data_IF_272747761920
#
_entry.id   IF_272747761920
#
_cell.length_a   1.000
_cell.length_b   1.000
_cell.length_c   1.000
_cell.angle_alpha   90.00
_cell.angle_beta   90.00
_cell.angle_gamma   90.00
#
_symmetry.space_group_name_H-M   'P 1'
#
loop_
_entity.id
_entity.type
_entity.pdbx_description
1 polymer ?
#
# COMPACT_ATOMS: atom_id res chain seq x y z
N UNK A 1 -36.47 -8.94 -56.44
CA UNK A 1 -36.96 -7.86 -57.06
C UNK A 1 -36.33 -6.08 -57.02
N UNK A 2 -35.87 -6.05 -58.22
CA UNK A 2 -36.25 -4.63 -58.52
C UNK A 2 -36.05 -3.26 -57.74
N UNK A 3 -34.69 -2.32 -57.63
CA UNK A 3 -33.96 -1.48 -58.89
C UNK A 3 -34.86 -0.07 -58.52
N UNK A 4 -33.58 0.16 -58.33
CA UNK A 4 -33.02 1.74 -58.95
C UNK A 4 -32.42 2.63 -58.03
N UNK A 5 -31.03 3.26 -58.43
CA UNK A 5 -30.22 4.39 -58.85
C UNK A 5 -30.91 6.10 -59.06
N UNK A 6 -30.38 6.49 -58.30
CA UNK A 6 -30.25 8.24 -59.42
C UNK A 6 -29.35 8.70 -58.76
N UNK A 7 -28.21 8.93 -59.12
CA UNK A 7 -27.11 9.44 -59.97
C UNK A 7 -27.44 11.17 -59.86
N UNK A 8 -26.74 12.42 -59.27
CA UNK A 8 -27.04 13.95 -59.61
C UNK A 8 -25.33 14.29 -59.33
N UNK A 9 -24.60 14.36 -60.14
CA UNK A 9 -23.44 14.86 -60.41
C UNK A 9 -23.71 16.94 -60.49
N UNK A 10 -23.13 16.95 -59.74
CA UNK A 10 -23.07 19.08 -60.90
C UNK A 10 -21.64 19.10 -59.83
N UNK A 11 -20.68 20.37 -61.10
CA UNK A 11 -19.43 20.59 -60.88
C UNK A 11 -19.73 22.01 -61.01
N UNK A 12 -18.98 22.74 -60.31
CA UNK A 12 -18.97 24.10 -60.84
C UNK A 12 -17.59 24.93 -59.70
N UNK A 13 -16.72 25.30 -60.37
CA UNK A 13 -15.42 25.43 -60.36
C UNK A 13 -15.55 27.23 -60.33
N UNK A 14 -14.10 27.44 -59.66
CA UNK A 14 -13.23 29.02 -59.54
C UNK A 14 -14.00 29.75 -58.09
N UNK A 15 -12.43 30.42 -57.85
CA UNK A 15 -11.52 31.21 -58.41
C UNK A 15 -10.64 31.63 -57.28
N UNK A 16 -9.53 31.87 -57.66
CA UNK A 16 -8.04 31.69 -56.63
C UNK A 16 -8.18 33.66 -56.50
N UNK A 17 -7.81 33.77 -54.93
CA UNK A 17 -6.74 34.66 -54.63
C UNK A 17 -5.57 34.99 -54.30
N UNK A 18 -4.28 34.75 -54.52
CA UNK A 18 -2.96 34.99 -53.61
C UNK A 18 -3.08 36.50 -53.27
N UNK A 19 -2.60 36.32 -51.73
CA UNK A 19 -1.90 37.28 -51.46
C UNK A 19 -0.63 36.78 -50.67
N UNK A 20 0.63 36.98 -51.37
CA UNK A 20 1.60 37.24 -50.44
C UNK A 20 1.96 38.01 -49.24
N UNK A 21 1.95 37.72 -48.36
CA UNK A 21 2.44 38.85 -47.13
C UNK A 21 3.58 37.67 -46.77
N UNK A 22 4.88 38.47 -46.80
CA UNK A 22 6.42 38.16 -45.91
C UNK A 22 6.03 39.07 -44.71
N UNK A 23 5.74 38.14 -43.21
CA UNK A 23 6.24 38.44 -41.87
C UNK A 23 7.37 37.53 -41.12
N UNK A 24 8.44 37.94 -41.09
CA UNK A 24 9.10 37.69 -40.30
C UNK A 24 9.22 37.77 -38.81
N UNK A 25 8.16 36.87 -38.19
CA UNK A 25 8.40 37.14 -36.57
C UNK A 25 9.04 35.65 -35.74
N UNK A 26 9.88 36.04 -35.35
CA UNK A 26 10.53 34.95 -34.55
C UNK A 26 10.09 34.50 -32.79
N UNK A 27 9.36 33.35 -33.18
CA UNK A 27 8.82 32.67 -31.87
C UNK A 27 9.95 32.04 -31.48
N UNK A 28 10.11 32.21 -30.63
CA UNK A 28 11.07 31.25 -29.32
C UNK A 28 10.31 31.08 -28.34
N UNK A 29 9.76 30.06 -27.85
CA UNK A 29 9.00 29.82 -26.28
C UNK A 29 7.47 29.61 -27.03
N UNK A 30 7.15 28.31 -27.50
CA UNK A 30 5.60 27.92 -26.94
C UNK A 30 6.23 26.13 -27.23
N UNK A 31 6.85 25.53 -25.97
CA UNK A 31 7.40 24.26 -25.73
C UNK A 31 6.39 23.77 -23.91
N UNK A 32 5.85 24.12 -23.84
CA UNK A 32 5.60 24.04 -22.47
C UNK A 32 3.56 24.69 -22.47
N UNK A 33 2.89 23.90 -23.47
CA UNK A 33 1.41 23.58 -23.14
C UNK A 33 1.04 22.46 -23.67
N UNK A 34 1.39 21.45 -24.25
CA UNK A 34 0.48 20.11 -24.46
C UNK A 34 0.66 18.99 -23.71
N UNK A 35 0.82 19.06 -22.58
CA UNK A 35 0.44 17.87 -21.71
C UNK A 35 -0.15 18.28 -20.48
N UNK A 36 -1.59 18.96 -20.68
CA UNK A 36 -2.20 18.95 -19.62
C UNK A 36 -3.58 18.74 -19.89
N UNK A 37 -3.76 18.32 -20.44
CA UNK A 37 -5.25 17.34 -21.07
C UNK A 37 -5.22 15.94 -20.77
N UNK A 38 -4.24 15.34 -20.91
CA UNK A 38 -4.02 14.08 -20.50
C UNK A 38 -4.10 13.30 -19.12
N UNK A 39 -4.96 12.82 -19.35
CA UNK A 39 -5.61 12.19 -17.78
C UNK A 39 -4.34 10.97 -17.58
N UNK A 40 -3.95 10.67 -16.35
CA UNK A 40 -3.01 9.93 -16.12
C UNK A 40 -3.66 8.99 -14.41
N UNK A 41 -3.32 7.71 -15.08
CA UNK A 41 -4.13 6.99 -14.39
C UNK A 41 -3.07 5.97 -13.82
N UNK A 42 -2.99 6.59 -12.11
CA UNK A 42 -1.80 5.79 -11.26
C UNK A 42 -2.70 4.21 -10.38
N UNK A 43 -1.69 3.06 -10.38
CA UNK A 43 -2.10 1.83 -9.54
C UNK A 43 -1.07 1.70 -9.06
N UNK A 44 -1.73 2.37 -7.46
CA UNK A 44 -1.00 1.81 -6.52
C UNK A 44 -0.99 0.52 -5.54
N UNK A 45 0.12 0.32 -5.19
CA UNK A 45 -0.51 -0.97 -4.49
C UNK A 45 -0.04 -0.77 -2.90
N UNK A 46 -0.70 -0.33 -2.30
CA UNK A 46 -0.29 -0.20 -0.88
C UNK A 46 -0.64 -1.14 0.76
N UNK A 47 -0.06 -1.34 1.48
CA UNK A 47 -0.72 -2.07 2.59
C UNK A 47 -2.01 -2.24 3.07
N UNK A 48 -2.56 -3.02 3.59
CA UNK A 48 -3.94 -2.82 4.08
C UNK A 48 -4.21 -1.48 5.32
N UNK A 49 -2.98 -1.55 6.08
CA UNK A 49 -2.87 -0.77 7.31
C UNK A 49 -2.82 0.73 6.80
N UNK A 50 -2.72 1.07 5.51
CA UNK A 50 -2.88 2.17 5.22
C UNK A 50 -4.01 2.67 4.09
N UNK A 51 -5.12 1.88 4.49
CA UNK A 51 -6.46 2.36 3.56
C UNK A 51 -7.07 3.73 3.42
N UNK A 52 -6.89 3.94 5.17
CA UNK A 52 -7.63 5.42 5.29
C UNK A 52 -6.93 6.61 5.11
N UNK A 53 -5.48 6.71 5.30
CA UNK A 53 -4.47 7.27 5.00
C UNK A 53 -4.35 7.65 4.17
N UNK A 54 -4.22 6.65 3.02
CA UNK A 54 -3.97 6.76 1.26
C UNK A 54 -5.13 7.14 0.48
N UNK A 55 -6.31 6.85 1.17
CA UNK A 55 -8.06 7.45 0.33
C UNK A 55 -7.44 8.93 0.56
N UNK A 56 -7.09 9.45 1.50
CA UNK A 56 -6.94 10.98 2.18
C UNK A 56 -6.48 11.87 1.70
N UNK A 57 -5.06 10.98 1.58
CA UNK A 57 -3.90 11.59 0.32
C UNK A 57 -4.39 11.85 -1.11
N UNK A 58 -4.77 10.65 -1.75
CA UNK A 58 -5.22 10.52 -2.72
C UNK A 58 -5.97 11.83 -2.64
N UNK A 59 -7.19 12.09 -2.18
CA UNK A 59 -8.21 13.46 -2.07
C UNK A 59 -7.43 14.84 -2.23
N UNK A 60 -6.50 14.89 -1.43
CA UNK A 60 -5.56 15.80 -1.35
C UNK A 60 -4.74 16.48 -2.27
N UNK A 61 -3.78 15.06 -2.64
CA UNK A 61 -3.17 15.36 -4.08
C UNK A 61 -4.08 15.87 -5.16
N UNK A 62 -5.31 15.04 -5.40
CA UNK A 62 -6.02 15.24 -7.05
C UNK A 62 -6.55 16.77 -6.65
N UNK A 63 -6.55 17.57 -5.69
CA UNK A 63 -6.85 18.67 -6.07
C UNK A 63 -6.12 19.69 -6.36
N UNK A 64 -4.63 19.66 -6.13
CA UNK A 64 -3.73 20.06 -6.70
C UNK A 64 -3.47 19.44 -8.40
N UNK A 65 -3.70 18.06 -8.54
CA UNK A 65 -3.08 17.37 -9.37
C UNK A 65 -4.51 16.78 -10.14
N UNK A 66 -5.51 17.31 -11.31
CA UNK A 66 -6.83 17.01 -11.44
C UNK A 66 -6.59 16.37 -12.57
N UNK A 67 -5.16 16.15 -12.66
CA UNK A 67 -5.15 15.11 -14.33
C UNK A 67 -4.77 14.02 -13.93
N UNK A 68 -4.60 14.03 -12.70
CA UNK A 68 -3.92 12.76 -12.02
C UNK A 68 -5.24 11.68 -11.41
N UNK A 69 -5.58 10.82 -11.82
CA UNK A 69 -6.58 9.59 -11.14
C UNK A 69 -5.64 8.40 -10.73
N UNK A 70 -6.16 8.48 -8.99
CA UNK A 70 -5.54 7.09 -8.15
C UNK A 70 -6.18 6.37 -7.55
N UNK A 71 -6.26 4.69 -8.45
CA UNK A 71 -6.87 3.75 -8.07
C UNK A 71 -6.00 2.86 -6.84
N UNK A 72 -6.55 2.48 -6.03
CA UNK A 72 -5.62 1.22 -5.07
C UNK A 72 -6.02 -0.03 -5.15
N UNK A 73 -5.22 -0.43 -4.96
CA UNK A 73 -5.18 -2.05 -4.56
C UNK A 73 -4.85 -2.17 -3.23
N UNK A 74 -5.38 -2.42 -1.59
CA UNK A 74 -4.86 -2.65 -0.62
C UNK A 74 -5.39 -4.02 -0.26
N UNK A 75 -4.34 -4.59 0.38
CA UNK A 75 -4.02 -5.95 0.45
C UNK A 75 -2.87 -6.25 1.78
N UNK A 76 -2.74 -7.23 1.60
CA UNK A 76 -1.18 -7.87 2.61
C UNK A 76 0.17 -7.71 1.97
N UNK A 77 1.06 -7.18 2.34
CA UNK A 77 2.16 -7.03 1.09
C UNK A 77 2.78 -8.00 0.86
N UNK A 78 2.32 -9.53 1.01
CA UNK A 78 2.60 -10.86 0.53
C UNK A 78 1.75 -11.23 -0.53
N UNK A 79 0.59 -10.57 -0.90
CA UNK A 79 -0.27 -10.91 -1.75
C UNK A 79 -0.11 -9.64 -2.71
N UNK A 80 0.02 -8.39 -2.29
CA UNK A 80 0.44 -7.46 -3.39
C UNK A 80 1.67 -7.79 -4.30
N UNK A 81 2.50 -8.23 -3.51
CA UNK A 81 4.06 -8.68 -3.94
C UNK A 81 3.79 -10.02 -5.08
N UNK A 82 2.56 -10.52 -4.75
CA UNK A 82 2.43 -11.97 -5.64
C UNK A 82 1.82 -11.59 -6.65
N UNK A 83 1.06 -10.55 -6.74
CA UNK A 83 0.10 -10.08 -8.00
C UNK A 83 1.08 -9.32 -8.68
N UNK A 84 2.24 -8.46 -8.22
CA UNK A 84 3.14 -7.95 -9.07
C UNK A 84 4.06 -9.17 -9.79
N UNK A 85 4.31 -9.82 -8.97
CA UNK A 85 5.27 -11.17 -9.44
C UNK A 85 4.60 -11.95 -10.80
N UNK A 86 2.72 -11.76 -11.04
CA UNK A 86 2.38 -12.47 -11.82
C UNK A 86 1.52 -11.69 -13.03
N UNK A 87 2.40 -10.36 -13.22
CA UNK A 87 2.38 -9.39 -14.18
C UNK A 87 1.17 -7.99 -13.79
N UNK A 88 0.68 -8.07 -12.67
CA UNK A 88 -0.91 -7.29 -12.27
C UNK A 88 0.17 -5.85 -12.56
N UNK A 89 -0.92 -4.76 -13.30
CA UNK A 89 0.00 -3.45 -13.47
C UNK A 89 0.41 -2.59 -11.75
N UNK A 90 1.25 -1.79 -12.05
CA UNK A 90 1.52 -1.74 -10.54
C UNK A 90 2.16 -0.56 -10.86
N UNK A 91 2.02 0.87 -10.76
CA UNK A 91 3.18 1.94 -10.46
C UNK A 91 3.84 2.36 -9.54
N UNK A 92 2.89 2.15 -8.36
CA UNK A 92 3.97 2.32 -7.27
C UNK A 92 2.98 1.08 -6.34
N UNK A 93 4.46 0.80 -5.17
CA UNK A 93 4.49 -0.12 -4.16
C UNK A 93 4.83 0.31 -2.66
N UNK A 94 4.40 -0.16 -1.83
CA UNK A 94 4.40 0.37 -0.59
C UNK A 94 3.58 -0.50 0.20
N UNK A 95 4.85 -1.58 0.81
CA UNK A 95 4.88 -2.61 1.73
C UNK A 95 5.21 -2.35 3.43
N UNK A 96 4.36 -3.03 4.29
CA UNK A 96 4.49 -2.86 5.92
C UNK A 96 5.28 -3.42 5.83
N UNK A 97 6.35 -3.99 5.34
CA UNK A 97 7.52 -4.58 6.25
C UNK A 97 9.15 -4.51 5.04
N UNK A 98 10.04 -4.42 5.57
CA UNK A 98 11.25 -4.28 4.07
C UNK A 98 11.42 -5.58 3.37
N UNK A 99 10.66 -7.11 3.92
CA UNK A 99 10.87 -8.00 3.67
C UNK A 99 10.22 -8.43 1.86
N UNK A 100 9.35 -7.84 1.89
CA UNK A 100 8.30 -8.16 0.44
C UNK A 100 9.07 -7.40 -0.37
N UNK A 101 9.25 -5.81 -0.14
CA UNK A 101 10.14 -5.03 -0.66
C UNK A 101 11.31 -5.89 -1.52
N UNK A 102 11.97 -6.28 -0.48
CA UNK A 102 13.84 -6.54 -0.80
C UNK A 102 13.02 -7.76 -1.80
N UNK A 103 12.11 -8.46 -2.23
CA UNK A 103 12.07 -9.70 -2.48
C UNK A 103 11.89 -9.29 -4.23
N UNK A 104 11.48 -7.66 -4.52
CA UNK A 104 11.51 -7.29 -5.80
C UNK A 104 12.73 -6.52 -6.14
N UNK A 105 13.45 -6.20 -5.08
CA UNK A 105 14.23 -5.24 -5.41
C UNK A 105 15.83 -5.95 -6.09
N UNK A 106 16.06 -6.14 -7.42
CA UNK A 106 17.78 -6.03 -7.60
C UNK A 106 18.80 -6.22 -6.86
N UNK A 107 18.90 -4.60 -6.31
CA UNK A 107 20.07 -4.15 -5.23
C UNK A 107 20.34 -4.81 -4.52
N UNK A 108 19.23 -6.15 -3.66
CA UNK A 108 19.19 -6.86 -2.57
C UNK A 108 19.88 -7.97 -3.02
N UNK A 109 20.91 -8.83 -1.88
CA UNK A 109 21.24 -9.51 -2.42
C UNK A 109 20.63 -10.89 -2.49
N UNK A 110 20.92 -11.96 -2.73
CA UNK A 110 20.43 -13.74 -2.80
C UNK A 110 20.00 -13.86 -1.46
N UNK A 111 20.13 -13.36 -0.22
CA UNK A 111 19.56 -14.07 1.16
C UNK A 111 18.42 -13.30 1.40
N UNK A 112 18.26 -11.85 0.75
CA UNK A 112 17.16 -11.00 0.79
C UNK A 112 15.93 -11.54 -0.41
N UNK A 113 16.51 -11.81 -1.56
CA UNK A 113 15.64 -11.77 -3.13
C UNK A 113 16.38 -12.93 -3.58
N UNK A 114 16.07 -14.28 -2.99
CA UNK A 114 16.39 -15.46 -3.64
C UNK A 114 16.40 -15.58 -5.02
N UNK A 115 15.02 -14.91 -5.43
CA UNK A 115 14.37 -15.23 -7.11
C UNK A 115 15.49 -14.45 -8.11
N UNK A 116 15.85 -13.32 -8.01
CA UNK A 116 16.77 -12.51 -8.43
C UNK A 116 15.87 -11.35 -8.99
N UNK A 117 14.75 -10.61 -8.36
CA UNK A 117 13.30 -10.32 -9.05
C UNK A 117 13.90 -8.73 -9.55
N UNK A 118 13.50 -8.25 -10.20
CA UNK A 118 13.63 -6.69 -10.85
C UNK A 118 12.90 -5.74 -10.96
N UNK A 119 11.72 -5.94 -9.81
CA UNK A 119 10.48 -4.67 -10.28
C UNK A 119 11.05 -3.55 -10.03
N UNK A 120 11.50 -3.10 -9.26
CA UNK A 120 11.96 -2.57 -8.70
C UNK A 120 12.79 -0.84 -9.82
N UNK A 121 12.04 0.20 -9.69
CA UNK A 121 12.83 1.25 -10.60
C UNK A 121 14.19 1.90 -9.65
N UNK A 122 15.14 1.60 -9.84
CA UNK A 122 16.10 1.85 -9.19
C UNK A 122 16.56 3.50 -8.71
N UNK A 123 16.95 3.90 -7.67
CA UNK A 123 16.91 5.36 -7.02
C UNK A 123 15.86 5.75 -6.28
N UNK A 124 14.57 4.94 -6.70
CA UNK A 124 12.96 5.55 -5.90
C UNK A 124 12.67 4.94 -4.48
N UNK A 125 13.44 4.13 -4.27
CA UNK A 125 13.09 3.14 -2.85
C UNK A 125 13.54 4.04 -1.66
N UNK A 126 12.83 4.58 -0.97
CA UNK A 126 13.13 4.68 0.58
C UNK A 126 12.45 4.01 1.51
N UNK A 127 12.23 4.34 3.01
CA UNK A 127 11.38 3.97 3.97
C UNK A 127 11.08 5.15 4.42
N UNK A 128 9.57 5.06 4.35
CA UNK A 128 8.85 6.23 3.78
C UNK A 128 7.84 6.39 5.49
N UNK A 129 7.89 5.53 6.33
CA UNK A 129 7.22 5.92 7.93
C UNK A 129 7.63 4.46 8.42
N UNK A 130 7.49 4.89 9.54
CA UNK A 130 7.63 3.89 10.89
C UNK A 130 6.07 3.55 10.74
N UNK A 131 5.67 2.08 11.97
CA UNK A 131 4.82 2.14 13.22
C UNK A 131 5.01 1.35 14.07
N UNK A 132 4.26 0.94 15.06
CA UNK A 132 4.43 -0.22 15.92
C UNK A 132 3.47 -1.05 15.81
N UNK A 133 3.35 -2.47 16.98
CA UNK A 133 2.65 -3.83 16.86
C UNK A 133 2.24 -3.75 17.82
N UNK A 134 0.65 -3.83 18.04
CA UNK A 134 -0.06 -3.51 19.52
C UNK A 134 -0.74 -4.50 19.51
N UNK A 135 -0.98 -5.21 20.76
CA UNK A 135 -1.77 -5.89 21.18
C UNK A 135 -3.33 -5.57 21.54
N UNK A 136 -4.08 -5.94 20.91
CA UNK A 136 -5.80 -5.52 21.42
C UNK A 136 -6.20 -6.70 21.40
N UNK A 137 -8.02 -6.61 22.47
CA UNK A 137 -9.00 -7.37 22.51
C UNK A 137 -10.06 -6.48 22.18
N UNK A 138 -10.85 -7.22 22.06
CA UNK A 138 -12.54 -6.71 22.19
C UNK A 138 -12.51 -5.96 22.95
N UNK A 139 -13.64 -4.75 22.77
CA UNK A 139 -13.96 -3.67 23.35
C UNK A 139 -13.96 -3.87 25.43
N UNK A 140 -14.49 -4.93 25.71
CA UNK A 140 -14.75 -5.36 26.86
C UNK A 140 -14.03 -6.16 27.41
N UNK A 141 -12.93 -6.72 26.62
CA UNK A 141 -11.69 -7.92 26.91
C UNK A 141 -11.83 -8.84 27.99
N UNK A 142 -13.14 -9.40 27.83
CA UNK A 142 -13.73 -10.23 28.35
C UNK A 142 -12.65 -11.79 29.03
N UNK A 143 -12.00 -11.61 28.49
CA UNK A 143 -10.55 -12.61 28.70
C UNK A 143 -9.41 -11.70 29.94
N UNK A 144 -10.03 -10.10 30.26
CA UNK A 144 -9.19 -9.49 31.21
C UNK A 144 -7.68 -9.46 30.83
N UNK A 145 -7.16 -9.42 29.57
CA UNK A 145 -5.90 -9.49 28.66
C UNK A 145 -5.02 -8.50 29.11
N UNK A 146 -3.81 -8.38 29.94
CA UNK A 146 -3.37 -7.23 30.44
C UNK A 146 -2.06 -6.42 29.50
N UNK A 147 -1.60 -7.27 28.92
CA UNK A 147 -0.74 -7.14 28.32
C UNK A 147 -0.02 -8.51 27.33
N UNK A 148 1.56 -8.67 26.91
CA UNK A 148 2.16 -9.31 25.92
C UNK A 148 2.29 -10.55 26.73
N UNK A 149 3.02 -10.27 28.38
CA UNK A 149 3.40 -11.44 28.68
C UNK A 149 1.82 -12.21 29.53
N UNK A 150 0.73 -11.29 29.96
CA UNK A 150 0.09 -11.96 29.75
C UNK A 150 -0.76 -12.94 29.16
N UNK A 151 -0.92 -12.60 27.71
CA UNK A 151 -1.42 -12.73 26.73
C UNK A 151 -0.30 -14.32 26.54
N UNK A 152 0.72 -13.99 26.64
CA UNK A 152 1.64 -15.38 26.05
C UNK A 152 1.44 -16.31 27.03
N UNK A 153 1.16 -15.97 28.32
CA UNK A 153 0.74 -17.22 29.87
C UNK A 153 -0.22 -17.36 29.24
N UNK A 154 -1.55 -16.47 29.06
CA UNK A 154 -3.37 -17.32 28.65
C UNK A 154 -3.09 -17.88 27.45
N UNK A 155 -2.30 -18.11 26.53
CA UNK A 155 -1.92 -18.92 25.18
C UNK A 155 -1.30 -20.45 25.76
N UNK A 156 -0.33 -20.09 26.42
CA UNK A 156 0.29 -21.64 26.74
C UNK A 156 -0.68 -22.14 27.73
N UNK A 157 -1.60 -21.53 28.75
CA UNK A 157 -2.14 -22.73 29.46
C UNK A 157 -4.21 -22.77 28.55
N UNK A 158 -3.85 -22.20 27.27
CA UNK A 158 -5.13 -22.63 26.45
C UNK A 158 -6.40 -22.25 26.83
N UNK A 159 -5.93 -20.81 27.90
CA UNK A 159 -7.50 -20.18 28.20
C UNK A 159 -7.84 -19.13 27.20
N UNK A 160 -6.84 -18.88 25.92
CA UNK A 160 -7.66 -17.56 25.01
C UNK A 160 -7.22 -18.20 23.64
N UNK A 161 -7.78 -17.44 22.89
CA UNK A 161 -7.52 -17.54 20.96
C UNK A 161 -7.00 -16.28 20.52
N UNK A 162 -5.99 -16.19 20.03
CA UNK A 162 -5.20 -14.86 19.00
C UNK A 162 -5.32 -15.34 17.62
N UNK A 163 -5.30 -13.75 17.33
CA UNK A 163 -5.93 -14.04 15.75
C UNK A 163 -4.46 -13.71 15.00
N UNK A 164 -4.10 -13.75 14.37
CA UNK A 164 -2.85 -12.96 13.88
C UNK A 164 -2.92 -13.48 12.22
N UNK A 165 -2.34 -12.25 11.43
CA UNK A 165 -1.74 -12.60 10.06
C UNK A 165 -1.24 -13.80 9.97
N UNK A 166 -1.46 -14.55 8.70
CA UNK A 166 -0.72 -15.61 8.18
C UNK A 166 0.67 -14.98 7.94
N UNK A 167 1.80 -16.16 7.41
CA UNK A 167 3.18 -15.70 7.25
C UNK A 167 3.26 -14.64 5.80
N UNK A 168 2.31 -14.78 4.97
CA UNK A 168 2.56 -13.57 4.37
C UNK A 168 2.63 -12.32 4.07
N UNK A 169 1.97 -12.23 5.68
CA UNK A 169 1.25 -10.91 5.66
C UNK A 169 2.22 -10.30 7.09
N UNK A 170 3.10 -8.98 6.72
CA UNK A 170 3.80 -8.60 7.58
C UNK A 170 3.48 -8.01 8.98
N UNK A 171 2.35 -8.28 9.65
CA UNK A 171 1.92 -8.31 11.24
C UNK A 171 1.77 -9.56 11.56
N UNK A 172 2.12 -10.58 10.84
CA UNK A 172 1.83 -11.71 11.09
C UNK A 172 3.56 -12.32 11.34
N UNK A 173 4.07 -11.85 10.68
CA UNK A 173 5.88 -11.94 10.27
C UNK A 173 6.14 -11.33 11.20
N UNK A 174 5.70 -10.02 11.98
CA UNK A 174 6.21 -9.42 13.42
C UNK A 174 5.08 -10.24 14.94
N UNK A 175 4.61 -10.66 14.15
CA UNK A 175 3.53 -11.79 15.65
C UNK A 175 4.26 -13.26 15.80
N UNK A 176 5.02 -13.23 14.60
CA UNK A 176 5.79 -15.03 14.68
C UNK A 176 7.18 -14.56 15.35
N UNK A 177 7.47 -13.30 15.65
CA UNK A 177 8.71 -12.99 16.28
C UNK A 177 8.29 -12.92 17.87
N UNK A 178 7.40 -12.50 17.84
CA UNK A 178 6.55 -11.77 19.60
C UNK A 178 6.37 -13.14 20.30
N UNK A 179 5.58 -14.39 19.24
CA UNK A 179 6.01 -15.39 19.60
C UNK A 179 7.07 -16.18 19.90
N UNK A 180 8.18 -16.16 19.27
CA UNK A 180 9.47 -16.17 19.76
C UNK A 180 10.20 -16.08 20.76
N UNK A 181 9.82 -14.08 20.60
CA UNK A 181 10.31 -14.15 22.36
C UNK A 181 9.78 -14.56 23.68
N UNK A 182 8.58 -14.92 23.50
CA UNK A 182 7.90 -15.56 24.28
C UNK A 182 7.66 -17.08 24.60
N UNK A 183 9.04 -17.70 23.35
CA UNK A 183 8.73 -19.29 23.89
C UNK A 183 7.91 -19.94 23.42
N UNK A 184 6.73 -19.43 22.33
CA UNK A 184 5.47 -20.08 21.74
C UNK A 184 5.81 -20.67 20.91
N UNK A 185 5.53 -22.05 20.55
CA UNK A 185 5.45 -22.75 19.47
C UNK A 185 4.08 -22.28 18.90
N UNK A 186 4.23 -21.37 17.48
CA UNK A 186 2.83 -21.42 16.54
C UNK A 186 2.42 -22.72 16.19
N UNK A 187 3.21 -23.49 15.78
CA UNK A 187 2.70 -24.61 14.93
C UNK A 187 1.67 -25.60 15.91
N UNK A 188 2.25 -25.55 17.27
CA UNK A 188 1.13 -26.35 18.42
C UNK A 188 -0.28 -25.75 19.17
N UNK A 189 0.31 -24.02 18.95
CA UNK A 189 -1.14 -23.55 18.81
C UNK A 189 -1.93 -23.17 18.50
N UNK A 190 -1.81 -23.15 17.17
CA UNK A 190 -2.61 -23.24 15.99
C UNK A 190 -3.50 -25.38 15.66
N UNK A 191 -2.57 -26.34 16.27
CA UNK A 191 -2.80 -27.09 15.86
C UNK A 191 -4.21 -27.12 17.16
N UNK A 192 -3.78 -26.85 18.33
CA UNK A 192 -4.67 -26.58 19.28
C UNK A 192 -5.75 -25.89 19.68
N UNK A 193 -6.28 -24.96 18.31
CA UNK A 193 -7.25 -24.41 17.88
C UNK A 193 -6.97 -22.68 18.67
N UNK A 194 -5.74 -22.27 19.53
CA UNK A 194 -5.71 -21.37 19.80
C UNK A 194 -5.18 -20.25 19.18
N UNK A 195 -4.72 -20.35 17.88
CA UNK A 195 -4.40 -19.60 16.98
C UNK A 195 -5.49 -19.66 15.82
N UNK A 196 -5.90 -18.65 15.17
CA UNK A 196 -6.43 -18.21 14.05
C UNK A 196 -5.61 -17.48 12.98
N UNK A 197 -6.20 -17.66 11.60
CA UNK A 197 -4.96 -16.38 10.88
C UNK A 197 -6.12 -15.53 9.87
N UNK A 198 -5.79 -14.71 9.77
CA UNK A 198 -6.12 -13.43 8.85
C UNK A 198 -5.51 -13.35 7.41
N UNK A 199 -6.06 -13.12 6.05
CA UNK A 199 -5.24 -13.13 5.20
C UNK A 199 -4.33 -11.52 4.62
N UNK A 200 -4.86 -10.54 6.04
CA UNK A 200 -4.41 -9.19 5.90
C UNK A 200 -4.59 -9.11 7.25
N UNK A 201 -4.26 -7.68 7.72
CA UNK A 201 -4.54 -7.09 9.08
C UNK A 201 -5.57 -6.29 8.92
N UNK A 202 -6.41 -6.16 8.39
CA UNK A 202 -8.20 -5.75 8.47
C UNK A 202 -8.70 -6.88 8.28
N UNK A 203 -8.55 -8.62 8.04
CA UNK A 203 -9.57 -8.84 8.80
C UNK A 203 -8.90 -9.83 9.97
N UNK A 204 -7.47 -9.68 10.62
CA UNK A 204 -7.37 -9.47 11.39
C UNK A 204 -8.01 -8.93 12.65
N UNK A 205 -7.94 -7.35 12.43
CA UNK A 205 -8.10 -6.35 13.26
C UNK A 205 -10.34 -6.53 13.20
N UNK A 206 -10.98 -6.91 12.19
CA UNK A 206 -12.08 -7.36 12.61
C UNK A 206 -12.32 -8.49 13.27
N UNK A 207 -11.76 -9.82 13.28
CA UNK A 207 -12.00 -11.23 13.68
C UNK A 207 -11.90 -10.53 15.48
N UNK A 208 -11.11 -9.52 15.88
CA UNK A 208 -11.10 -8.70 17.32
C UNK A 208 -12.02 -8.13 17.46
N UNK A 209 -12.31 -7.32 17.07
CA UNK A 209 -13.98 -6.09 16.80
C UNK A 209 -15.11 -7.01 17.08
N UNK A 210 -14.69 -8.14 16.46
CA UNK A 210 -16.51 -8.96 16.57
C UNK A 210 -16.59 -9.70 17.52
N UNK A 211 -15.73 -10.22 18.28
CA UNK A 211 -15.11 -11.33 19.40
C UNK A 211 -14.64 -12.61 18.78
N UNK A 212 -14.87 -12.45 17.63
CA UNK A 212 -14.32 -13.96 17.06
C UNK A 212 -13.02 -14.31 17.85
N UNK A 213 -12.36 -14.32 18.00
CA UNK A 213 -10.86 -14.00 19.27
C UNK A 213 -10.81 -12.88 20.37
N UNK A 214 -10.02 -13.66 20.98
CA UNK A 214 -10.27 -13.06 22.97
C UNK A 214 -8.85 -11.95 22.60
N UNK A 215 -8.26 -12.29 21.48
CA UNK A 215 -7.56 -11.10 21.10
C UNK A 215 -6.66 -11.12 19.67
N UNK A 216 -5.99 -10.21 19.41
CA UNK A 216 -5.15 -10.14 18.41
C UNK A 216 -3.67 -9.23 18.29
N UNK A 217 -3.05 -9.55 17.17
CA UNK A 217 -1.78 -9.04 16.72
C UNK A 217 -2.06 -8.03 15.78
N UNK A 218 -2.09 -6.53 15.67
CA UNK A 218 -2.02 -5.82 14.51
C UNK A 218 -1.29 -4.75 14.79
N UNK A 219 -1.55 -3.50 13.62
CA UNK A 219 -0.56 -2.55 13.97
C UNK A 219 -1.54 -1.04 14.68
N UNK A 220 -0.87 -0.58 15.35
CA UNK A 220 -1.01 0.79 16.64
C UNK A 220 -2.04 1.57 15.59
N UNK A 221 -1.95 1.75 14.31
CA UNK A 221 -3.02 2.50 13.33
C UNK A 221 -3.94 1.64 13.10
N UNK A 222 -4.41 0.27 12.71
CA UNK A 222 -5.34 -0.27 12.87
C UNK A 222 -5.87 -0.20 14.04
N UNK A 223 -5.53 -0.16 15.48
CA UNK A 223 -6.26 -0.03 16.79
C UNK A 223 -6.87 1.30 16.15
N UNK A 224 -6.25 2.49 15.95
CA UNK A 224 -6.85 3.66 16.09
C UNK A 224 -7.85 3.46 15.12
N UNK A 225 -7.86 3.47 13.66
CA UNK A 225 -9.10 3.22 12.43
C UNK A 225 -10.16 2.64 13.37
N UNK A 226 -10.25 1.28 14.11
CA UNK A 226 -10.79 0.64 14.61
C UNK A 226 -11.56 1.09 15.61
N UNK A 227 -10.94 1.94 16.36
CA UNK A 227 -11.45 2.30 17.68
C UNK A 227 -11.21 1.29 18.95
N UNK A 228 -9.90 0.82 19.00
CA UNK A 228 -9.82 -0.21 19.97
C UNK A 228 -8.26 0.12 20.82
N UNK A 229 -8.69 0.05 21.82
CA UNK A 229 -7.48 0.35 22.79
C UNK A 229 -6.35 -0.78 22.78
N UNK A 230 -5.20 -0.14 22.17
CA UNK A 230 -3.90 -0.97 22.93
C UNK A 230 -3.51 -1.56 24.14
N UNK A 231 -3.79 -3.10 24.42
CA UNK A 231 -3.44 -3.30 25.55
C UNK A 231 -1.93 -3.26 25.64
N UNK A 232 -0.98 -2.92 24.81
CA UNK A 232 0.56 -2.76 25.35
C UNK A 232 0.72 -2.30 23.64
N UNK A 233 2.15 -2.24 23.40
CA UNK A 233 2.78 -1.89 22.43
C UNK A 233 3.73 -2.65 22.09
N UNK A 234 4.15 -3.46 21.53
CA UNK A 234 5.59 -4.09 21.17
C UNK A 234 6.79 -3.45 21.68
N UNK A 235 7.45 -3.83 22.25
CA UNK A 235 8.48 -3.29 22.54
C UNK A 235 9.81 -4.09 21.12
N UNK A 236 10.55 -3.14 20.26
CA UNK A 236 11.52 -3.18 19.15
C UNK A 236 12.44 -4.60 19.40
N UNK A 237 12.88 -4.99 20.92
CA UNK A 237 13.45 -5.99 21.20
C UNK A 237 12.69 -7.28 21.13
N UNK A 238 10.92 -7.28 20.44
CA UNK A 238 10.10 -8.60 20.74
C UNK A 238 10.01 -8.77 18.93
N UNK A 239 10.32 -7.57 18.37
CA UNK A 239 9.57 -7.70 16.81
C UNK A 239 10.48 -6.86 15.74
N UNK A 240 11.07 -6.09 16.52
CA UNK A 240 12.12 -5.68 15.78
C UNK A 240 11.52 -4.08 15.38
N UNK A 241 12.03 -2.79 14.30
CA UNK A 241 11.27 -1.96 13.67
C UNK A 241 10.39 -2.41 13.09
N UNK A 242 9.32 -1.46 12.45
CA UNK A 242 8.17 -2.01 11.86
C UNK A 242 8.23 -0.39 10.75
N UNK A 243 9.28 -0.87 9.28
CA UNK A 243 9.28 0.08 8.30
C UNK A 243 8.31 0.10 7.43
N UNK A 244 7.64 0.95 6.75
CA UNK A 244 6.95 0.83 5.60
C UNK A 244 7.73 1.46 4.19
N UNK A 245 8.56 0.50 3.44
CA UNK A 245 9.14 1.15 1.91
C UNK A 245 8.45 1.32 1.08
N UNK A 246 8.57 2.27 0.42
CA UNK A 246 7.85 2.65 -0.29
C UNK A 246 8.55 2.69 -2.29
N UNK A 247 8.36 2.35 -3.26
CA UNK A 247 8.97 2.35 -4.51
C UNK A 247 7.97 2.07 -5.71
N UNK A 248 8.64 3.06 -6.60
CA UNK A 248 8.04 3.15 -8.20
C UNK A 248 8.56 1.84 -8.67
N UNK A 249 7.81 1.49 -9.57
CA UNK A 249 7.67 -0.08 -9.80
C UNK A 249 8.79 -0.05 -11.32
N UNK A 250 9.36 -0.68 -11.72
CA UNK A 250 10.22 -0.68 -13.02
C UNK A 250 9.73 -0.57 -14.30
N UNK A 251 8.30 -1.35 -14.29
CA UNK A 251 7.24 -1.83 -15.54
C UNK A 251 6.14 -0.65 -15.26
N UNK A 252 6.12 0.49 -14.69
CA UNK A 252 5.45 1.56 -14.76
C UNK A 252 5.41 2.39 -16.00
N UNK A 253 4.31 2.53 -16.22
CA UNK A 253 3.77 3.35 -17.48
C UNK A 253 4.13 4.97 -17.40
N UNK A 254 3.60 4.98 -15.81
CA UNK A 254 3.59 6.54 -15.31
C UNK A 254 4.55 6.64 -14.28
N UNK A 255 6.28 5.96 -14.94
CA UNK A 255 7.29 6.16 -14.04
C UNK A 255 7.68 8.17 -13.24
N UNK A 256 7.20 8.69 -14.33
CA UNK A 256 7.42 10.26 -13.86
C UNK A 256 6.60 10.49 -12.46
N UNK A 257 4.85 10.50 -13.08
CA UNK A 257 3.46 10.65 -12.54
C UNK A 257 3.87 9.87 -10.82
N UNK A 258 4.14 8.23 -11.14
CA UNK A 258 4.37 7.94 -9.75
C UNK A 258 5.77 8.42 -8.98
N UNK A 259 6.48 8.61 -9.50
CA UNK A 259 7.85 9.44 -8.63
C UNK A 259 7.55 10.73 -8.14
N UNK A 260 6.31 11.69 -8.58
CA UNK A 260 5.98 12.76 -8.05
C UNK A 260 4.75 12.00 -7.24
N UNK A 261 3.93 11.58 -7.61
CA UNK A 261 3.41 11.27 -5.97
C UNK A 261 3.99 10.14 -4.84
N UNK A 262 5.18 9.64 -4.93
CA UNK A 262 5.73 9.32 -3.95
C UNK A 262 6.63 9.82 -3.43
N UNK A 263 6.87 11.40 -3.94
CA UNK A 263 7.57 12.51 -3.37
C UNK A 263 6.79 13.13 -2.82
N UNK A 264 5.57 13.57 -3.18
CA UNK A 264 4.37 14.50 -2.45
C UNK A 264 3.68 13.38 -0.88
N UNK A 265 3.87 11.96 -1.12
CA UNK A 265 4.07 11.39 -0.10
C UNK A 265 4.98 11.76 1.26
N UNK A 266 5.89 11.88 0.63
CA UNK A 266 7.38 12.68 1.95
C UNK A 266 6.98 13.92 2.29
N UNK A 267 5.54 14.83 1.57
CA UNK A 267 5.56 16.17 2.22
C UNK A 267 5.17 16.21 3.71
N UNK A 268 4.97 17.19 3.76
CA UNK A 268 4.51 17.76 5.84
C UNK A 268 2.82 17.74 5.39
N UNK A 269 2.30 17.73 4.37
CA UNK A 269 0.76 17.66 4.02
C UNK A 269 0.69 16.03 4.54
N UNK A 270 1.14 15.27 3.58
CA UNK A 270 0.92 13.96 3.81
C UNK A 270 1.55 13.29 4.94
N UNK A 271 2.57 13.93 5.17
CA UNK A 271 2.99 13.73 7.04
C UNK A 271 2.00 13.50 8.14
N UNK A 272 1.62 14.86 8.25
CA UNK A 272 0.38 15.54 9.40
C UNK A 272 -0.73 13.81 8.83
N UNK A 273 -1.19 13.71 7.95
CA UNK A 273 -2.58 12.66 7.76
C UNK A 273 -1.52 11.46 8.25
N UNK A 274 -0.52 10.90 7.96
CA UNK A 274 -0.11 9.41 8.82
C UNK A 274 -0.04 9.84 9.83
N UNK A 275 0.89 10.93 10.59
CA UNK A 275 0.87 11.25 11.80
C UNK A 275 -0.42 11.43 12.86
N UNK A 276 -1.37 11.57 11.86
CA UNK A 276 -2.99 11.60 12.08
C UNK A 276 -3.57 10.23 13.02
N UNK A 277 -3.00 9.45 12.37
CA UNK A 277 -3.51 7.85 12.42
C UNK A 277 -2.33 6.94 13.59
N UNK A 278 -1.03 7.93 14.03
CA UNK A 278 -0.28 7.16 14.50
C UNK A 278 1.53 6.79 13.62
N UNK A 279 1.37 6.70 12.62
CA UNK A 279 2.97 6.11 11.74
C UNK A 279 3.43 7.53 12.29
N UNK A 280 5.06 7.43 11.90
CA UNK A 280 5.97 7.88 12.44
C UNK A 280 6.72 8.04 11.22
N UNK A 281 7.38 9.78 11.31
CA UNK A 281 8.14 9.31 9.92
C UNK A 281 9.71 8.92 10.16
N UNK A 282 10.22 8.49 9.82
CA UNK A 282 11.81 7.47 9.95
C UNK A 282 12.91 8.90 9.68
N UNK A 283 13.11 8.64 11.04
CA UNK A 283 14.72 9.61 11.20
C UNK A 283 15.82 9.39 11.17
#
# INVERSE_FOLDING_TARGET
MQLKKYVGLSILACLLFNVIGCGVSNNKDTKASANADKKIHLTVFAAASMTETMNTIAENYQKSHPNVEITYNFDSSGTLKTQIQNGAACDLFISAAPKQMNQLDASKGEAENPQKLDYVLQGTRFNLLENKVALVAPEDNPKHIKDFEDMAEKLKNGSIRLVMGNSDVPVGQYTQKILAFYKLDETALAEAGHISYGSNVKEVTTQVKEGSADCGIIYSTDAFSAGLTPLGLAAQSMCGQVIYPAAVMKNSKNQEAATEFLKYLQSEEAMKVFEGVGFSKII
#
